data_IF_513554996334
#
_entry.id   IF_513554996334
#
_cell.length_a   1.000
_cell.length_b   1.000
_cell.length_c   1.000
_cell.angle_alpha   90.00
_cell.angle_beta   90.00
_cell.angle_gamma   90.00
#
_symmetry.space_group_name_H-M   'P 1'
#
loop_
_entity.id
_entity.type
_entity.pdbx_description
1 polymer ?
#
# COMPACT_ATOMS: atom_id res chain seq x y z
N UNK A 1 21.63 17.73 13.14
CA UNK A 1 22.47 17.42 12.58
C UNK A 1 23.37 18.02 11.35
N UNK A 2 24.99 17.75 11.42
CA UNK A 2 25.58 18.27 10.55
C UNK A 2 26.09 17.17 9.63
N UNK A 3 26.37 17.48 8.45
CA UNK A 3 27.40 16.72 7.49
C UNK A 3 28.09 17.73 7.06
N UNK A 4 29.16 17.60 6.48
CA UNK A 4 30.23 18.40 5.90
C UNK A 4 30.61 19.88 6.49
N UNK A 5 30.18 20.15 7.70
CA UNK A 5 30.01 21.05 8.79
C UNK A 5 28.49 22.26 8.23
N UNK A 6 27.64 21.40 7.44
CA UNK A 6 26.56 21.94 7.10
C UNK A 6 25.58 21.46 8.40
N UNK A 7 24.99 22.69 9.17
CA UNK A 7 23.55 22.04 9.82
C UNK A 7 22.59 21.86 8.99
N UNK A 8 21.93 20.45 8.93
CA UNK A 8 20.72 20.26 8.14
C UNK A 8 19.50 20.52 9.01
N UNK A 9 18.50 20.70 7.75
CA UNK A 9 17.18 21.55 8.59
C UNK A 9 16.59 20.68 9.03
N UNK A 10 15.74 20.95 10.15
CA UNK A 10 14.51 19.79 10.82
C UNK A 10 13.30 20.01 10.27
N UNK A 11 12.98 19.21 9.09
CA UNK A 11 11.34 20.36 8.43
C UNK A 11 10.31 18.52 9.23
N UNK A 12 9.13 19.02 9.26
CA UNK A 12 8.19 18.49 9.76
C UNK A 12 7.64 17.45 8.53
N UNK A 13 7.96 18.04 6.91
CA UNK A 13 7.41 17.25 6.15
C UNK A 13 9.06 17.52 5.19
N UNK A 14 8.87 16.35 4.59
CA UNK A 14 9.69 16.19 3.37
C UNK A 14 9.64 15.28 2.28
N UNK A 15 9.78 15.79 1.02
CA UNK A 15 9.07 14.93 -0.22
C UNK A 15 10.93 14.75 -0.72
N UNK A 16 10.94 13.41 -0.62
CA UNK A 16 11.76 12.45 -1.15
C UNK A 16 11.49 11.18 -2.08
N UNK A 17 11.84 11.59 -3.61
CA UNK A 17 11.94 10.70 -4.68
C UNK A 17 10.14 10.38 -5.01
N UNK A 18 9.67 11.71 -4.50
CA UNK A 18 7.98 12.04 -5.06
C UNK A 18 6.87 11.26 -3.71
N UNK A 19 7.97 10.48 -2.51
CA UNK A 19 7.21 10.05 -1.41
C UNK A 19 7.38 11.10 -0.01
N UNK A 20 6.13 11.53 0.53
CA UNK A 20 5.70 12.34 1.58
C UNK A 20 6.01 11.67 2.72
N UNK A 21 7.42 12.10 3.67
CA UNK A 21 7.94 11.92 4.58
C UNK A 21 7.18 12.52 5.67
N UNK A 22 6.89 12.16 6.89
CA UNK A 22 6.69 12.82 8.37
C UNK A 22 7.56 13.05 9.28
N UNK A 23 8.04 13.63 9.84
CA UNK A 23 8.52 13.35 10.94
C UNK A 23 8.08 12.46 12.11
N UNK A 24 6.84 12.86 12.62
CA UNK A 24 6.12 11.35 13.19
C UNK A 24 6.20 9.78 12.70
N UNK A 25 7.01 9.71 11.63
CA UNK A 25 6.74 8.44 10.81
C UNK A 25 5.38 7.72 10.38
N UNK A 26 4.39 8.52 10.45
CA UNK A 26 3.09 7.95 9.99
C UNK A 26 2.99 8.35 8.75
N UNK A 27 2.49 7.12 7.84
CA UNK A 27 1.85 7.42 6.00
C UNK A 27 1.11 7.64 5.83
N UNK A 28 0.11 7.92 6.87
CA UNK A 28 -1.80 8.98 6.27
C UNK A 28 -1.50 10.00 5.38
N UNK A 29 -0.43 10.90 5.77
CA UNK A 29 -0.48 11.72 4.68
C UNK A 29 0.11 11.77 3.46
N UNK A 30 0.96 10.40 3.30
CA UNK A 30 1.68 10.35 1.78
C UNK A 30 0.29 9.89 1.09
N UNK A 31 -0.22 8.55 2.28
CA UNK A 31 -1.67 7.59 1.25
C UNK A 31 -2.75 9.04 0.89
N UNK A 32 -3.06 9.84 1.92
CA UNK A 32 -3.64 10.90 1.37
C UNK A 32 -3.56 11.73 -0.02
N UNK A 33 -1.93 12.04 -0.51
CA UNK A 33 -1.51 12.87 -1.08
C UNK A 33 -2.28 11.46 -2.88
N UNK A 34 -0.99 10.45 -2.15
CA UNK A 34 -1.07 9.66 -3.47
C UNK A 34 -2.91 9.31 -3.57
N UNK A 35 -3.67 9.15 -3.14
CA UNK A 35 -5.00 9.15 -3.63
C UNK A 35 -5.89 10.27 -4.24
N UNK A 36 -5.22 11.30 -3.79
CA UNK A 36 -5.56 12.67 -4.61
C UNK A 36 -4.78 12.96 -5.74
N UNK A 37 -3.20 12.44 -5.56
CA UNK A 37 -2.94 12.52 -7.31
C UNK A 37 -3.78 11.53 -8.49
N UNK A 38 -4.02 10.08 -7.51
CA UNK A 38 -4.78 9.34 -8.38
C UNK A 38 -6.08 9.59 -9.26
N UNK A 39 -6.63 10.39 -8.25
CA UNK A 39 -7.97 10.64 -8.39
C UNK A 39 -7.96 12.17 -9.39
N UNK A 40 -6.97 12.68 -9.35
CA UNK A 40 -6.53 13.70 -10.76
C UNK A 40 -6.25 13.22 -11.78
N UNK A 41 -5.69 12.02 -11.38
CA UNK A 41 -5.10 11.22 -13.03
C UNK A 41 -6.52 10.55 -13.64
N UNK A 42 -7.23 10.14 -12.63
CA UNK A 42 -8.75 9.58 -13.31
C UNK A 42 -9.31 10.42 -13.90
N UNK A 43 -9.57 11.64 -13.42
CA UNK A 43 -10.42 12.66 -13.48
C UNK A 43 -9.64 12.90 -15.04
N UNK A 44 -8.28 13.50 -14.98
CA UNK A 44 -7.92 13.09 -16.52
C UNK A 44 -7.80 12.27 -17.41
N UNK A 45 -8.00 11.52 -17.33
CA UNK A 45 -8.53 10.05 -18.35
C UNK A 45 -10.07 10.13 -17.81
N UNK A 46 -10.84 10.62 -17.72
CA UNK A 46 -12.08 10.11 -17.17
C UNK A 46 -12.88 9.34 -18.36
N UNK A 47 -12.76 10.21 -19.91
CA UNK A 47 -13.41 9.89 -20.61
C UNK A 47 -12.88 8.24 -21.38
N UNK A 48 -11.87 7.90 -21.08
CA UNK A 48 -11.38 6.66 -21.22
C UNK A 48 -12.22 5.90 -20.39
N UNK A 49 -12.16 5.75 -19.43
CA UNK A 49 -12.59 5.02 -17.77
C UNK A 49 -14.31 5.18 -17.74
N UNK A 50 -14.47 5.79 -18.77
CA UNK A 50 -15.63 6.01 -18.67
C UNK A 50 -16.78 5.90 -19.91
N UNK A 51 -16.27 5.32 -21.26
CA UNK A 51 -16.34 4.98 -22.59
C UNK A 51 -17.48 3.87 -22.35
N UNK A 52 -17.94 3.73 -23.70
CA UNK A 52 -18.68 2.21 -23.75
C UNK A 52 -17.36 1.00 -23.99
N UNK A 53 -16.54 0.89 -23.86
CA UNK A 53 -15.39 0.17 -24.03
C UNK A 53 -15.88 -1.21 -23.22
N UNK A 54 -15.13 -2.35 -23.01
CA UNK A 54 -15.72 -3.63 -22.14
C UNK A 54 -15.44 -3.35 -21.63
N UNK A 55 -16.09 -3.97 -20.49
CA UNK A 55 -16.02 -4.04 -18.86
C UNK A 55 -14.79 -4.23 -18.04
N UNK A 56 -14.57 -5.12 -18.88
CA UNK A 56 -13.52 -6.25 -18.23
C UNK A 56 -11.60 -4.73 -18.67
N UNK A 57 -12.15 -4.52 -19.89
CA UNK A 57 -11.04 -3.62 -20.38
C UNK A 57 -10.95 -2.08 -19.47
N UNK A 58 -11.89 -1.43 -19.01
CA UNK A 58 -11.86 -0.42 -18.53
C UNK A 58 -11.40 -0.59 -16.89
N UNK A 59 -11.41 -1.65 -16.49
CA UNK A 59 -11.07 -2.22 -14.71
C UNK A 59 -9.79 -2.70 -14.78
N UNK A 60 -9.43 -2.98 -16.09
CA UNK A 60 -7.89 -3.34 -16.13
C UNK A 60 -7.21 -2.00 -15.93
N UNK A 61 -7.53 -0.88 -17.06
CA UNK A 61 -7.02 0.53 -17.23
C UNK A 61 -7.26 1.07 -16.05
N UNK A 62 -7.81 1.26 -15.23
CA UNK A 62 -8.38 1.56 -13.75
C UNK A 62 -6.80 1.12 -13.02
N UNK A 63 -6.86 -0.02 -13.04
CA UNK A 63 -6.24 -0.95 -11.99
C UNK A 63 -4.62 -0.60 -12.47
N UNK A 64 -4.43 -0.36 -13.90
CA UNK A 64 -3.37 -0.21 -14.49
C UNK A 64 -3.13 1.28 -14.19
N UNK A 65 -3.56 2.02 -14.47
CA UNK A 65 -2.91 3.45 -14.31
C UNK A 65 -3.20 4.18 -13.28
N UNK A 66 -4.23 4.08 -12.75
CA UNK A 66 -5.28 4.30 -11.13
C UNK A 66 -4.67 3.94 -9.97
N UNK A 67 -4.65 2.62 -9.91
CA UNK A 67 -3.90 1.82 -8.61
C UNK A 67 -2.43 2.47 -8.69
N UNK A 68 -2.10 2.14 -9.54
CA UNK A 68 -0.38 1.84 -9.39
C UNK A 68 0.09 3.64 -9.28
N UNK A 69 -0.62 4.78 -9.44
CA UNK A 69 0.18 5.65 -8.89
C UNK A 69 -0.63 6.23 -7.78
N UNK A 70 -1.82 5.36 -7.06
CA UNK A 70 -2.01 5.30 -5.57
C UNK A 70 -1.90 4.46 -4.91
N UNK A 71 -0.73 3.55 -5.01
CA UNK A 71 -0.26 2.46 -4.35
C UNK A 71 1.55 2.81 -4.60
N UNK A 72 1.61 3.75 -5.39
CA UNK A 72 3.15 3.80 -5.20
C UNK A 72 4.50 3.64 -3.96
N UNK A 73 5.31 3.24 -3.88
CA UNK A 73 5.63 2.62 -2.80
C UNK A 73 5.11 2.59 -1.51
N UNK A 74 3.77 2.04 -1.59
CA UNK A 74 3.29 1.41 -0.86
C UNK A 74 3.67 0.47 0.46
N UNK A 75 4.62 -0.68 -0.73
CA UNK A 75 5.53 -1.75 -0.21
C UNK A 75 6.12 -1.37 1.50
N UNK A 76 6.28 0.02 1.50
CA UNK A 76 6.89 0.71 2.76
C UNK A 76 5.95 1.45 4.12
N UNK A 77 4.52 0.97 3.55
CA UNK A 77 3.72 2.07 4.08
C UNK A 77 3.27 0.78 5.29
N UNK A 78 3.47 1.66 6.63
CA UNK A 78 2.81 1.15 7.89
C UNK A 78 1.37 1.35 8.15
N UNK A 79 0.27 0.71 7.45
CA UNK A 79 -1.24 0.70 7.42
C UNK A 79 -1.65 0.27 8.83
N UNK A 80 -2.67 1.44 9.66
CA UNK A 80 -3.67 1.58 10.64
C UNK A 80 -5.04 0.92 9.91
N UNK A 81 -5.84 0.55 10.59
CA UNK A 81 -7.31 0.61 10.18
C UNK A 81 -7.80 1.58 9.53
N UNK A 82 -7.50 2.95 10.30
CA UNK A 82 -7.97 4.28 9.44
C UNK A 82 -7.45 4.31 7.81
N UNK A 83 -5.88 4.13 7.81
CA UNK A 83 -5.31 4.14 6.51
C UNK A 83 -6.06 3.03 5.40
N UNK A 84 -6.13 1.47 5.64
CA UNK A 84 -7.09 0.93 5.04
C UNK A 84 -8.02 1.16 4.92
N UNK A 85 -9.45 2.16 5.58
CA UNK A 85 -10.35 2.33 5.08
C UNK A 85 -10.07 3.56 3.90
N UNK A 86 -9.52 4.19 4.36
CA UNK A 86 -9.05 5.43 3.19
C UNK A 86 -8.47 4.95 1.90
N UNK A 87 -8.33 3.71 1.73
CA UNK A 87 -7.98 3.10 0.88
C UNK A 87 -8.82 2.07 0.17
N UNK A 88 -9.99 1.58 0.68
CA UNK A 88 -10.98 0.58 0.22
C UNK A 88 -12.00 1.93 -0.26
N UNK A 89 -12.00 2.85 0.40
CA UNK A 89 -13.32 4.13 0.03
C UNK A 89 -11.92 4.67 -1.41
N UNK A 90 -11.18 4.46 -1.25
CA UNK A 90 -10.97 5.24 -2.72
C UNK A 90 -11.10 4.06 -3.94
N UNK A 91 -10.76 2.83 -3.53
CA UNK A 91 -11.25 1.63 -4.52
C UNK A 91 -12.59 1.89 -4.82
N UNK A 92 -13.87 1.79 -4.40
CA UNK A 92 -15.24 2.22 -3.98
C UNK A 92 -14.98 3.84 -4.77
N UNK A 93 -14.52 4.72 -4.73
CA UNK A 93 -14.70 5.70 -5.14
C UNK A 93 -14.16 5.40 -6.98
N UNK A 94 -13.37 4.96 -7.23
CA UNK A 94 -13.02 4.30 -8.63
C UNK A 94 -13.70 3.94 -9.26
N UNK A 95 -14.63 2.59 -8.68
CA UNK A 95 -15.66 2.05 -9.67
C UNK A 95 -16.77 2.87 -9.47
N UNK A 96 -17.31 3.54 -8.85
CA UNK A 96 -18.10 4.58 -8.51
C UNK A 96 -18.39 5.59 -9.69
N UNK A 97 -17.27 6.20 -10.22
CA UNK A 97 -16.77 7.41 -10.73
C UNK A 97 -16.39 6.11 -12.23
N UNK A 98 -16.67 4.89 -12.84
CA UNK A 98 -15.96 4.14 -13.74
C UNK A 98 -17.89 3.74 -14.74
N UNK A 99 -18.76 3.60 -13.41
CA UNK A 99 -20.17 3.23 -13.74
C UNK A 99 -20.80 4.47 -13.52
N UNK A 100 -20.38 5.66 -13.50
CA UNK A 100 -20.52 7.04 -13.32
C UNK A 100 -22.03 7.25 -12.11
N UNK A 101 -21.91 6.45 -11.37
CA UNK A 101 -22.82 6.63 -9.84
C UNK A 101 -22.82 7.48 -9.41
N UNK A 102 -23.96 8.65 -9.29
CA UNK A 102 -23.64 9.26 -8.41
C UNK A 102 -23.97 9.28 -7.41
N UNK A 103 -23.57 10.07 -5.80
CA UNK A 103 -24.48 9.80 -4.88
C UNK A 103 -25.80 9.86 -4.41
N UNK A 104 -26.21 10.15 -5.08
CA UNK A 104 -28.41 10.51 -5.14
C UNK A 104 -28.92 9.44 -5.38
N UNK A 105 -27.79 8.57 -5.59
CA UNK A 105 -28.36 7.09 -6.61
C UNK A 105 -28.53 6.23 -5.41
N UNK A 106 -27.63 6.69 -4.24
CA UNK A 106 -27.95 5.29 -2.92
C UNK A 106 -27.36 4.09 -3.30
N UNK A 107 -26.90 3.61 -3.79
CA UNK A 107 -26.46 2.05 -4.53
C UNK A 107 -26.03 1.71 -3.73
N UNK A 108 -25.97 0.74 -2.79
CA UNK A 108 -24.81 0.16 -1.81
C UNK A 108 -23.20 -0.32 -2.83
N UNK A 109 -22.50 -0.76 -2.01
CA UNK A 109 -21.11 -1.02 -2.56
C UNK A 109 -20.51 -2.26 -2.91
N UNK A 110 -21.91 -3.03 -2.72
CA UNK A 110 -21.78 -4.20 -2.89
C UNK A 110 -22.59 -4.51 -4.36
N UNK A 111 -23.56 -3.89 -4.79
CA UNK A 111 -23.76 -4.02 -5.93
C UNK A 111 -23.51 -3.04 -6.63
N UNK A 112 -22.25 -2.21 -6.28
CA UNK A 112 -21.29 -1.26 -7.02
C UNK A 112 -20.37 -2.28 -7.84
N UNK A 113 -19.57 -3.28 -6.77
CA UNK A 113 -18.62 -4.60 -7.08
C UNK A 113 -19.40 -5.46 -7.94
N UNK A 114 -20.81 -5.72 -7.53
CA UNK A 114 -21.58 -6.55 -8.93
C UNK A 114 -21.25 -6.33 -10.32
N UNK A 115 -21.65 -5.15 -10.19
CA UNK A 115 -21.77 -4.26 -11.81
C UNK A 115 -20.28 -4.21 -12.09
N UNK A 116 -19.45 -4.09 -11.42
CA UNK A 116 -17.98 -4.23 -12.35
C UNK A 116 -17.61 -5.28 -12.43
N UNK A 117 -18.13 -6.65 -11.74
CA UNK A 117 -17.57 -7.91 -11.48
C UNK A 117 -16.05 -7.81 -10.98
N UNK A 118 -15.96 -7.19 -10.13
CA UNK A 118 -14.67 -7.32 -9.24
C UNK A 118 -15.13 -7.54 -7.75
N UNK A 119 -13.83 -7.87 -7.04
CA UNK A 119 -14.40 -7.82 -5.35
C UNK A 119 -13.34 -7.10 -4.92
N UNK A 120 -13.29 -6.39 -3.60
CA UNK A 120 -12.40 -5.91 -2.40
C UNK A 120 -11.53 -6.25 -2.89
N UNK A 121 -10.22 -5.19 -3.80
CA UNK A 121 -8.81 -5.79 -4.06
C UNK A 121 -7.79 -5.32 -4.25
N UNK A 122 -8.02 -4.06 -3.53
CA UNK A 122 -7.22 -3.02 -3.29
C UNK A 122 -5.55 -3.53 -1.82
N UNK A 123 -6.65 -3.69 -0.56
CA UNK A 123 -5.72 -4.05 -0.06
C UNK A 123 -5.04 -5.68 -0.04
N UNK A 124 -5.75 -6.85 -0.54
CA UNK A 124 -4.81 -7.87 -1.18
C UNK A 124 -3.84 -7.28 -2.18
N UNK A 125 -4.10 -6.49 -3.39
CA UNK A 125 -2.82 -6.27 -4.10
C UNK A 125 -1.69 -5.30 -3.27
N UNK A 126 -1.94 -4.50 -2.18
CA UNK A 126 -0.98 -3.88 -1.53
C UNK A 126 0.02 -5.29 -0.28
N UNK A 127 -1.29 -6.05 0.16
CA UNK A 127 -0.16 -7.10 0.55
C UNK A 127 0.50 -8.21 -0.23
N UNK A 128 0.31 -8.06 -1.26
CA UNK A 128 0.59 -9.09 -2.46
C UNK A 128 2.33 -8.41 -2.70
N UNK A 129 2.08 -6.83 -2.91
CA UNK A 129 3.15 -6.12 -2.94
C UNK A 129 4.38 -6.04 -2.25
N UNK A 130 4.05 -6.02 -0.99
CA UNK A 130 4.29 -5.90 0.36
C UNK A 130 5.17 -7.09 0.47
N UNK A 131 4.45 -8.42 0.09
CA UNK A 131 5.44 -9.48 0.28
C UNK A 131 6.49 -10.23 -0.82
N UNK A 132 6.33 -9.57 -2.03
CA UNK A 132 6.69 -9.79 -3.28
C UNK A 132 8.40 -9.02 -2.80
N UNK A 133 8.13 -7.53 -2.64
CA UNK A 133 9.33 -6.88 -1.96
C UNK A 133 10.30 -7.14 -0.89
N UNK A 134 9.31 -7.77 0.22
CA UNK A 134 10.06 -7.97 1.66
C UNK A 134 10.51 -9.67 1.65
N UNK A 135 9.99 -10.19 0.48
CA UNK A 135 10.63 -11.72 0.01
C UNK A 135 11.94 -11.78 -0.92
N UNK A 136 11.70 -10.42 -1.38
CA UNK A 136 13.05 -9.73 -2.32
C UNK A 136 14.41 -9.08 -1.38
N UNK A 137 14.02 -8.88 -0.15
CA UNK A 137 14.77 -8.41 0.68
C UNK A 137 15.36 -9.35 1.74
N UNK A 138 14.57 -9.93 2.17
CA UNK A 138 14.87 -11.38 2.92
C UNK A 138 15.52 -12.17 2.10
N UNK A 139 15.79 -12.45 0.72
CA UNK A 139 16.50 -13.59 -0.14
C UNK A 139 17.86 -12.60 -0.23
N UNK A 140 17.85 -11.18 -0.54
CA UNK A 140 19.03 -10.97 -0.50
C UNK A 140 20.13 -10.44 0.16
N UNK A 141 21.16 -10.19 0.26
CA UNK A 141 22.04 -9.22 1.31
C UNK A 141 22.19 -8.22 1.14
N UNK A 142 21.30 -7.26 1.83
CA UNK A 142 21.13 -5.85 1.18
C UNK A 142 21.04 -5.21 2.79
N UNK A 143 20.99 -3.91 2.78
CA UNK A 143 21.43 -3.19 3.49
C UNK A 143 20.27 -2.99 4.67
N UNK A 144 18.90 -2.95 4.01
CA UNK A 144 17.60 -3.09 4.53
C UNK A 144 17.03 -4.85 4.98
N UNK A 145 17.68 -5.58 4.61
CA UNK A 145 17.81 -6.66 5.49
C UNK A 145 18.21 -6.64 6.61
N UNK A 146 19.57 -6.10 7.19
CA UNK A 146 20.59 -5.48 7.97
C UNK A 146 19.39 -4.45 9.09
N UNK A 147 19.21 -3.36 8.20
CA UNK A 147 17.64 -2.33 9.10
C UNK A 147 16.76 -3.75 9.84
N UNK A 148 16.09 -4.63 8.54
CA UNK A 148 14.94 -5.51 9.60
C UNK A 148 15.56 -6.43 10.46
N UNK A 149 16.89 -6.68 10.61
CA UNK A 149 17.87 -7.79 11.57
C UNK A 149 18.22 -6.75 12.73
N UNK A 150 18.33 -5.75 13.13
CA UNK A 150 18.53 -4.68 13.50
C UNK A 150 20.03 -4.50 13.93
N UNK A 151 20.89 -5.09 13.07
CA UNK A 151 22.30 -5.36 12.48
C UNK A 151 22.87 -3.76 13.07
N UNK A 152 22.13 -2.64 12.76
CA UNK A 152 22.68 -1.03 12.63
C UNK A 152 23.38 -0.52 13.84
N UNK A 153 24.63 -0.37 14.24
CA UNK A 153 25.28 -0.02 14.80
C UNK A 153 24.33 1.78 15.17
N UNK A 154 24.06 2.09 16.54
CA UNK A 154 23.38 3.00 16.86
C UNK A 154 22.19 3.04 18.03
N UNK A 155 22.22 3.73 18.66
CA UNK A 155 21.54 4.09 19.87
C UNK A 155 19.88 4.70 18.98
N UNK A 156 19.21 3.92 18.43
CA UNK A 156 17.52 4.45 18.38
C UNK A 156 17.21 4.60 19.73
N UNK A 157 17.21 6.22 20.76
CA UNK A 157 16.53 6.85 21.46
C UNK A 157 14.83 6.05 21.09
N UNK A 158 14.76 5.23 22.12
CA UNK A 158 13.26 4.80 22.13
C UNK A 158 12.48 6.16 23.50
N UNK A 159 12.22 6.97 23.14
CA UNK A 159 11.06 7.60 23.79
C UNK A 159 10.36 7.37 24.05
N UNK A 160 9.72 6.36 24.46
CA UNK A 160 8.68 5.57 24.73
C UNK A 160 8.04 6.12 26.05
N UNK A 161 6.82 6.25 25.64
CA UNK A 161 5.48 6.43 27.09
C UNK A 161 4.79 5.25 26.53
N UNK A 162 4.96 4.68 28.07
CA UNK A 162 3.77 3.49 27.79
C UNK A 162 2.80 3.30 26.76
N UNK A 163 2.64 2.48 26.01
CA UNK A 163 1.26 2.68 24.70
C UNK A 163 1.18 1.22 23.95
N UNK A 164 -0.16 1.22 23.01
CA UNK A 164 0.18 0.00 21.97
C UNK A 164 1.35 0.30 21.41
N UNK A 165 1.87 -1.27 21.23
CA UNK A 165 3.28 -1.36 19.53
C UNK A 165 2.18 -0.40 18.69
N UNK A 166 3.26 -0.37 17.96
CA UNK A 166 3.04 0.16 16.77
C UNK A 166 3.33 -0.92 15.68
N UNK A 167 2.18 -0.69 14.90
CA UNK A 167 2.49 -1.91 13.89
C UNK A 167 4.08 -1.97 13.51
N UNK A 168 4.45 -2.84 12.95
CA UNK A 168 5.65 -3.42 12.22
C UNK A 168 5.45 -3.51 10.77
N UNK A 169 6.56 -3.04 9.64
CA UNK A 169 6.22 -3.91 8.24
C UNK A 169 5.80 -4.81 7.85
N UNK A 170 6.44 -5.66 9.04
CA UNK A 170 6.32 -7.39 8.60
C UNK A 170 5.14 -8.06 9.64
N UNK A 171 4.62 -7.17 10.56
CA UNK A 171 2.84 -7.67 11.07
C UNK A 171 1.65 -7.52 9.89
N UNK A 172 2.14 -7.04 9.09
CA UNK A 172 0.62 -6.82 7.25
C UNK A 172 0.94 -7.99 7.03
N UNK A 173 2.35 -9.41 6.88
CA UNK A 173 2.26 -10.65 5.94
C UNK A 173 1.68 -11.28 7.22
N UNK A 174 1.26 -11.50 8.76
CA UNK A 174 0.80 -11.80 9.56
C UNK A 174 1.07 -13.59 9.69
N UNK A 175 2.53 -13.89 9.67
CA UNK A 175 2.91 -14.96 10.24
C UNK A 175 2.92 -14.65 11.59
N UNK A 176 1.86 -15.52 12.27
CA UNK A 176 1.82 -15.63 13.73
C UNK A 176 3.33 -16.91 14.43
N UNK A 177 4.48 -17.47 13.52
CA UNK A 177 5.37 -18.07 13.74
C UNK A 177 6.56 -17.49 14.05
N UNK A 178 6.54 -16.25 13.70
CA UNK A 178 7.71 -15.26 13.59
C UNK A 178 8.44 -15.12 12.99
N UNK A 179 9.20 -14.20 12.99
CA UNK A 179 10.36 -13.72 11.96
C UNK A 179 11.64 -14.37 11.36
N UNK A 180 11.90 -15.18 12.26
CA UNK A 180 12.78 -16.75 11.72
C UNK A 180 11.85 -17.36 10.63
N UNK A 181 10.74 -17.91 11.14
CA UNK A 181 9.89 -19.31 10.28
C UNK A 181 9.28 -18.16 8.71
N UNK A 182 9.58 -16.77 9.15
CA UNK A 182 9.12 -15.93 7.39
C UNK A 182 10.39 -16.07 6.79
N UNK A 183 11.66 -15.50 7.26
CA UNK A 183 12.98 -15.80 6.50
C UNK A 183 13.31 -17.04 5.89
N UNK A 184 12.91 -18.41 6.38
CA UNK A 184 13.11 -19.41 6.25
C UNK A 184 12.61 -20.25 4.84
N UNK A 185 11.04 -19.55 5.42
CA UNK A 185 10.10 -19.82 4.01
C UNK A 185 10.33 -18.69 2.38
N UNK A 186 11.18 -17.48 3.31
CA UNK A 186 11.34 -17.03 2.16
C UNK A 186 12.09 -17.07 1.20
N UNK A 187 13.09 -17.90 1.63
CA UNK A 187 14.47 -18.62 0.54
C UNK A 187 13.72 -19.71 -0.58
N UNK A 188 12.40 -20.21 -0.29
CA UNK A 188 11.71 -21.14 -1.24
C UNK A 188 10.43 -20.30 -1.75
N UNK A 189 10.79 -19.86 -3.05
CA UNK A 189 10.03 -18.94 -4.01
C UNK A 189 8.68 -19.33 -4.08
N UNK A 190 8.29 -20.76 -4.16
CA UNK A 190 7.25 -21.31 -4.55
C UNK A 190 6.41 -21.22 -3.51
N UNK A 191 6.65 -21.84 -1.95
CA UNK A 191 6.38 -21.68 -1.10
C UNK A 191 5.82 -20.03 -0.55
N UNK A 192 6.67 -19.70 -1.09
CA UNK A 192 6.50 -18.07 -0.56
C UNK A 192 5.42 -17.26 -1.47
N UNK A 193 5.31 -17.58 -2.81
CA UNK A 193 4.86 -17.21 -3.56
C UNK A 193 2.89 -17.90 -3.68
N UNK A 194 2.96 -19.09 -2.95
CA UNK A 194 1.89 -19.95 -2.25
C UNK A 194 1.11 -19.56 -1.49
N UNK A 195 2.17 -18.64 0.10
CA UNK A 195 1.62 -18.44 0.65
C UNK A 195 0.99 -16.37 0.19
N UNK A 196 1.84 -16.35 0.08
CA UNK A 196 1.11 -14.45 -0.58
C UNK A 196 0.77 -14.20 -1.86
N UNK A 197 0.14 -14.82 -2.62
CA UNK A 197 0.99 -14.29 -4.13
C UNK A 197 -0.62 -15.01 -4.90
N UNK A 198 -1.23 -15.62 -4.26
CA UNK A 198 -2.61 -16.02 -4.85
C UNK A 198 -3.40 -15.17 -4.73
N UNK A 199 -4.02 -14.75 -5.47
CA UNK A 199 -5.21 -13.95 -5.67
C UNK A 199 -6.37 -15.04 -4.88
N UNK A 200 -6.94 -14.75 -4.14
CA UNK A 200 -8.32 -15.30 -3.27
C UNK A 200 -9.39 -15.08 -4.49
N UNK A 201 -9.20 -16.39 -5.11
CA UNK A 201 -10.59 -16.24 -6.14
C UNK A 201 -11.41 -15.89 -5.41
N UNK A 202 -12.87 -15.68 -5.78
CA UNK A 202 -14.55 -15.55 -5.19
C UNK A 202 -14.47 -15.95 -4.12
N UNK A 203 -14.40 -15.10 -3.44
CA UNK A 203 -15.09 -15.41 -1.70
C UNK A 203 -16.41 -15.87 -2.19
N UNK A 204 -17.40 -16.47 -2.41
CA UNK A 204 -18.61 -17.28 -2.71
C UNK A 204 -19.33 -16.34 -1.46
#
# INVERSE_FOLDING_TARGET
IKIDQKQLENVKRFKYLGSLLTDGGRCTCEIKSRIAIAKAAFSKKKNLFTSKLDLNLRTKLVKCYVWSIALYGAETWTLRAVDQKYLESFEMWCWRRMEKISWTDYVRNEEVLFRVSEQRNILHELRKRKANWIGHILRGNCLLKEVIEGKIEGRIQVTRRRGIRRKKMLNDLGDRRGYFHLKEKALDRIKWRNCFGRDYGPVV
#
